data_IF_753200975767
#
_entry.id   IF_753200975767
#
_cell.length_a   1.000
_cell.length_b   1.000
_cell.length_c   1.000
_cell.angle_alpha   90.00
_cell.angle_beta   90.00
_cell.angle_gamma   90.00
#
_symmetry.space_group_name_H-M   'P 1'
#
loop_
_entity.id
_entity.type
_entity.pdbx_description
1 polymer ?
#
# COMPACT_ATOMS: atom_id res chain seq x y z
N UNK A 1 10.69 -20.68 13.33
CA UNK A 1 9.64 -19.46 14.36
C UNK A 1 10.24 -18.30 12.84
N UNK A 2 11.35 -17.96 12.19
CA UNK A 2 11.46 -17.21 11.25
C UNK A 2 10.89 -17.12 10.17
N UNK A 3 10.50 -18.88 9.62
CA UNK A 3 9.60 -18.67 8.43
C UNK A 3 8.16 -18.38 8.86
N UNK A 4 7.56 -18.76 9.98
CA UNK A 4 6.33 -18.87 10.72
C UNK A 4 6.29 -16.70 10.70
N UNK A 5 6.82 -15.94 10.88
CA UNK A 5 7.24 -14.45 10.72
C UNK A 5 7.00 -13.94 8.91
N UNK A 6 7.79 -14.64 8.80
CA UNK A 6 7.90 -14.21 7.00
C UNK A 6 6.28 -14.77 6.39
N UNK A 7 5.51 -16.26 6.70
CA UNK A 7 4.32 -16.55 5.86
C UNK A 7 3.16 -15.48 6.38
N UNK A 8 3.51 -14.69 7.73
CA UNK A 8 2.84 -13.75 8.17
C UNK A 8 2.12 -12.38 8.02
N UNK A 9 3.61 -11.82 7.79
CA UNK A 9 4.38 -10.42 7.04
C UNK A 9 4.15 -10.87 5.66
N UNK A 10 3.83 -11.78 4.97
CA UNK A 10 3.60 -11.77 3.73
C UNK A 10 1.74 -11.73 3.14
N UNK A 11 1.30 -12.43 4.57
CA UNK A 11 -0.41 -12.71 4.04
C UNK A 11 -0.76 -11.10 4.38
N UNK A 12 -0.09 -10.59 5.64
CA UNK A 12 -0.80 -9.40 5.59
C UNK A 12 1.07 -8.22 6.06
N UNK A 13 0.77 -7.29 4.82
CA UNK A 13 1.35 -6.48 4.21
C UNK A 13 1.62 -4.99 5.19
N UNK A 14 0.66 -5.03 6.00
CA UNK A 14 0.58 -4.14 7.19
C UNK A 14 0.36 -4.57 8.69
N UNK A 15 1.17 -5.62 8.94
CA UNK A 15 1.40 -6.05 10.03
C UNK A 15 2.13 -5.19 11.25
N UNK A 16 1.34 -5.15 12.59
CA UNK A 16 2.37 -4.38 13.18
C UNK A 16 3.37 -5.54 14.36
N UNK A 17 4.73 -4.83 14.50
CA UNK A 17 5.34 -5.90 15.45
C UNK A 17 4.87 -6.24 16.73
N UNK A 18 3.92 -5.71 17.19
CA UNK A 18 2.99 -5.88 18.29
C UNK A 18 1.57 -7.09 18.10
N UNK A 19 0.93 -7.15 16.92
CA UNK A 19 0.34 -8.14 16.99
C UNK A 19 1.17 -9.69 16.07
N UNK A 20 2.73 -9.46 15.78
CA UNK A 20 3.48 -11.07 15.37
C UNK A 20 3.60 -11.36 16.35
N UNK A 21 4.06 -10.40 17.69
CA UNK A 21 4.44 -11.10 18.86
C UNK A 21 3.77 -11.86 19.64
N UNK A 22 2.45 -11.28 19.90
CA UNK A 22 0.83 -11.36 20.27
C UNK A 22 0.53 -13.01 19.20
N UNK A 23 0.33 -13.45 17.93
CA UNK A 23 0.19 -14.49 17.30
C UNK A 23 1.11 -15.61 17.26
N UNK A 24 2.62 -15.32 17.35
CA UNK A 24 3.43 -16.23 17.21
C UNK A 24 3.98 -16.61 18.72
N UNK A 25 3.69 -16.16 20.07
CA UNK A 25 4.06 -15.82 21.10
C UNK A 25 5.65 -15.64 21.76
N UNK A 26 6.33 -15.23 20.76
CA UNK A 26 7.35 -14.64 20.81
C UNK A 26 7.52 -13.50 21.70
N UNK A 27 9.48 -12.63 22.04
CA UNK A 27 9.39 -11.42 22.69
C UNK A 27 9.00 -10.12 21.71
N UNK A 28 8.59 -9.21 22.29
CA UNK A 28 8.89 -8.25 21.18
C UNK A 28 10.05 -7.97 20.60
N UNK A 29 10.69 -8.14 21.97
CA UNK A 29 12.34 -7.96 21.27
C UNK A 29 13.14 -9.10 19.91
N UNK A 30 12.69 -10.58 20.50
CA UNK A 30 12.52 -11.48 19.19
C UNK A 30 12.21 -10.88 17.71
N UNK A 31 10.89 -10.52 18.03
CA UNK A 31 10.31 -10.06 16.87
C UNK A 31 10.97 -9.00 15.83
N UNK A 32 11.19 -7.77 16.63
CA UNK A 32 12.33 -6.68 16.30
C UNK A 32 13.68 -7.06 15.53
N UNK A 33 14.14 -7.87 16.05
CA UNK A 33 15.49 -8.45 15.52
C UNK A 33 15.24 -9.26 14.40
N UNK A 34 14.07 -10.09 14.26
CA UNK A 34 13.89 -11.09 13.26
C UNK A 34 13.46 -9.84 11.94
N UNK A 35 12.50 -9.10 12.42
CA UNK A 35 12.07 -7.99 11.19
C UNK A 35 13.18 -7.04 11.05
N UNK A 36 14.09 -6.61 11.23
CA UNK A 36 15.28 -5.62 11.16
C UNK A 36 16.28 -6.48 10.52
N UNK A 37 16.89 -7.43 11.43
CA UNK A 37 18.27 -7.88 11.10
C UNK A 37 18.13 -9.36 10.19
N UNK A 38 16.81 -10.05 9.98
CA UNK A 38 16.87 -11.26 9.32
C UNK A 38 16.17 -11.22 8.07
N UNK A 39 15.49 -10.20 7.98
CA UNK A 39 14.48 -9.92 6.73
C UNK A 39 14.78 -8.05 6.15
N UNK A 40 16.04 -7.73 6.72
CA UNK A 40 16.37 -6.20 6.33
C UNK A 40 14.24 -5.61 5.99
N UNK A 41 13.34 -5.72 6.37
CA UNK A 41 12.25 -4.70 6.45
C UNK A 41 12.16 -3.48 7.22
N UNK A 42 11.78 -2.78 6.38
CA UNK A 42 11.89 -1.08 6.99
C UNK A 42 10.28 -0.54 7.40
N UNK A 43 9.99 -0.39 8.53
CA UNK A 43 8.76 0.32 8.46
C UNK A 43 8.35 1.66 7.76
N UNK A 44 7.40 1.51 6.60
CA UNK A 44 7.55 2.79 5.94
C UNK A 44 6.27 3.05 5.98
N UNK A 45 6.38 4.54 6.59
CA UNK A 45 4.85 5.40 6.86
C UNK A 45 4.02 5.16 6.88
N UNK A 46 2.91 5.21 7.66
CA UNK A 46 1.10 5.08 7.36
C UNK A 46 0.95 6.07 6.86
N UNK A 47 0.51 6.00 5.25
CA UNK A 47 -0.31 7.33 5.56
C UNK A 47 -1.12 7.60 6.01
N UNK A 48 -1.90 8.93 5.70
CA UNK A 48 -3.12 9.51 6.15
C UNK A 48 -3.93 9.31 4.98
N UNK A 49 -4.54 8.00 4.92
CA UNK A 49 -5.25 8.43 3.74
C UNK A 49 -6.92 7.94 3.74
N UNK A 50 -7.08 9.94 3.39
CA UNK A 50 -8.76 10.09 3.89
C UNK A 50 -9.86 9.19 3.10
N UNK A 51 -10.57 7.92 3.88
CA UNK A 51 -11.54 6.97 3.72
C UNK A 51 -10.61 5.67 3.37
N UNK A 52 -11.87 4.16 3.60
CA UNK A 52 -11.42 3.39 3.09
C UNK A 52 -12.36 2.98 2.07
N UNK A 53 -11.97 3.11 0.83
CA UNK A 53 -12.37 2.64 -0.08
C UNK A 53 -12.66 1.09 -0.42
N UNK A 54 -13.90 1.35 -0.95
CA UNK A 54 -14.30 0.19 -0.92
C UNK A 54 -13.67 -0.68 -2.45
N UNK A 55 -13.94 -1.95 -2.70
CA UNK A 55 -13.52 -2.65 -3.88
C UNK A 55 -13.80 -1.96 -5.11
N UNK A 56 -15.35 -1.81 -4.57
CA UNK A 56 -15.94 -0.93 -6.04
C UNK A 56 -15.40 -0.09 -6.88
N UNK A 57 -14.86 1.06 -5.66
CA UNK A 57 -14.58 2.12 -5.73
C UNK A 57 -13.11 1.99 -6.37
N UNK A 58 -12.39 0.83 -5.93
CA UNK A 58 -10.96 1.33 -6.45
C UNK A 58 -11.18 0.29 -7.80
N UNK A 59 -11.55 -0.16 -8.33
CA UNK A 59 -12.19 -1.02 -9.64
C UNK A 59 -12.36 0.14 -10.47
N UNK A 60 -13.09 0.80 -9.77
CA UNK A 60 -13.92 2.07 -10.59
C UNK A 60 -12.66 3.10 -10.82
N UNK A 61 -12.24 3.11 -10.10
CA UNK A 61 -10.70 4.40 -10.05
C UNK A 61 -9.30 3.92 -11.00
N UNK A 62 -9.38 2.62 -10.89
CA UNK A 62 -8.29 1.69 -11.79
C UNK A 62 -9.08 1.59 -13.17
N UNK A 63 -10.04 1.81 -13.60
CA UNK A 63 -10.60 1.51 -14.94
C UNK A 63 -10.80 2.80 -15.18
N UNK A 64 -10.94 4.05 -14.80
CA UNK A 64 -11.05 5.51 -15.53
C UNK A 64 -9.59 5.98 -15.54
N UNK A 65 -8.71 5.22 -14.50
CA UNK A 65 -7.17 5.94 -14.72
C UNK A 65 -6.15 5.53 -15.77
N UNK A 66 -6.90 3.75 -16.31
CA UNK A 66 -6.32 3.16 -17.33
C UNK A 66 -7.20 3.82 -18.54
N UNK A 67 -8.51 4.26 -18.46
CA UNK A 67 -8.47 5.24 -19.78
C UNK A 67 -8.07 6.37 -20.07
N UNK A 68 -8.05 7.40 -18.68
CA UNK A 68 -6.99 8.37 -19.18
C UNK A 68 -5.44 8.18 -19.52
N UNK A 69 -5.24 7.44 -18.69
CA UNK A 69 -3.64 6.94 -19.59
C UNK A 69 -3.27 6.35 -20.73
N UNK A 70 -4.53 5.86 -21.16
CA UNK A 70 -4.95 5.60 -22.96
C UNK A 70 -5.23 6.82 -24.13
N UNK A 71 -5.74 7.57 -23.32
CA UNK A 71 -6.39 8.68 -23.89
C UNK A 71 -4.88 9.63 -24.28
N UNK A 72 -4.04 9.67 -23.20
CA UNK A 72 -3.31 10.62 -23.24
C UNK A 72 -2.14 10.33 -23.85
N UNK A 73 -1.85 8.49 -24.46
CA UNK A 73 -1.12 8.21 -24.94
C UNK A 73 -1.55 8.28 -25.91
N UNK A 74 -2.67 8.29 -27.31
CA UNK A 74 -3.61 8.25 -27.96
C UNK A 74 -3.16 10.02 -28.52
N UNK A 75 -3.47 10.60 -27.82
CA UNK A 75 -3.59 12.21 -28.07
C UNK A 75 -2.35 12.99 -28.31
N UNK A 76 -1.41 12.35 -28.28
CA UNK A 76 0.38 13.36 -27.68
C UNK A 76 0.17 13.92 -26.70
N UNK A 77 1.36 14.71 -26.80
CA UNK A 77 2.28 15.43 -25.29
C UNK A 77 1.06 16.75 -25.45
N UNK A 78 0.08 16.93 -26.24
CA UNK A 78 -0.92 18.33 -26.31
C UNK A 78 -1.69 18.16 -25.65
N UNK A 79 -2.72 17.21 -25.18
CA UNK A 79 -3.73 16.73 -24.43
C UNK A 79 -3.55 17.69 -22.89
N UNK A 80 -2.99 17.21 -22.24
CA UNK A 80 -2.75 17.99 -20.88
C UNK A 80 -3.42 19.74 -21.09
N UNK A 81 -2.64 20.23 -21.93
CA UNK A 81 -3.00 21.36 -22.26
C UNK A 81 -4.52 22.13 -22.38
N UNK A 82 -5.06 20.95 -22.72
CA UNK A 82 -6.68 21.06 -23.43
C UNK A 82 -7.65 20.65 -22.16
N UNK A 83 -6.66 20.36 -21.17
CA UNK A 83 -7.44 19.71 -19.05
C UNK A 83 -7.96 21.60 -18.48
N UNK A 84 -8.91 22.02 -18.67
CA UNK A 84 -9.54 22.60 -17.37
C UNK A 84 -9.83 22.43 -15.98
N UNK A 85 -9.89 22.42 -15.02
CA UNK A 85 -9.69 22.02 -13.70
C UNK A 85 -10.20 23.09 -13.02
N UNK A 86 -11.22 22.72 -12.04
CA UNK A 86 -11.76 23.47 -10.96
C UNK A 86 -12.45 22.67 -9.66
N UNK A 87 -12.24 23.34 -8.59
CA UNK A 87 -12.68 22.58 -7.43
C UNK A 87 -13.30 23.84 -6.27
N UNK A 88 -14.23 23.30 -6.00
CA UNK A 88 -14.67 24.57 -4.68
C UNK A 88 -14.28 24.11 -3.27
N UNK A 89 -14.29 25.10 -2.62
CA UNK A 89 -13.66 25.35 -1.84
C UNK A 89 -14.51 25.23 -0.10
#
# INVERSE_FOLDING_TARGET
>A
MIAGVNALVLDKSRIIVIEIHRLLGISVGTTHTIMHQHFNFQKLLKQWVPQQRTAEQRNTQMALSLSHLQRYHEKEYGFPSQIVTGDET
#
